data_IF_005643617620
#
_entry.id   IF_005643617620
#
_cell.length_a   1.000
_cell.length_b   1.000
_cell.length_c   1.000
_cell.angle_alpha   90.00
_cell.angle_beta   90.00
_cell.angle_gamma   90.00
#
_symmetry.space_group_name_H-M   'P 1'
#
loop_
_entity.id
_entity.type
_entity.pdbx_description
1 polymer ?
#
# COMPACT_ATOMS: atom_id res chain seq x y z
N UNK A 1 -20.48 9.09 14.99
CA UNK A 1 -20.13 8.48 14.09
C UNK A 1 -21.77 9.22 13.20
N UNK A 2 -21.68 9.87 12.09
CA UNK A 2 -22.79 10.32 11.67
C UNK A 2 -22.99 9.90 10.26
N UNK A 3 -24.29 9.12 9.95
CA UNK A 3 -24.39 8.60 8.59
C UNK A 3 -25.10 9.33 7.56
N UNK A 4 -25.09 9.10 6.63
CA UNK A 4 -25.74 10.03 5.24
C UNK A 4 -25.81 8.69 4.44
N UNK A 5 -27.77 8.97 4.40
CA UNK A 5 -28.10 8.26 3.42
C UNK A 5 -28.32 8.33 2.21
N UNK A 6 -27.17 7.64 1.45
CA UNK A 6 -27.53 7.48 -0.10
C UNK A 6 -27.92 6.46 -0.81
N UNK A 7 -28.29 6.77 -2.04
CA UNK A 7 -29.42 5.86 -2.72
C UNK A 7 -28.20 5.64 -3.76
N UNK A 8 -28.10 4.19 -3.97
CA UNK A 8 -26.81 3.20 -4.81
C UNK A 8 -27.76 2.47 -5.58
N UNK A 9 -27.47 2.23 -6.89
CA UNK A 9 -27.54 0.73 -7.74
C UNK A 9 -26.62 0.16 -7.66
N UNK A 10 -26.73 -1.55 -7.01
CA UNK A 10 -25.68 -2.70 -7.37
C UNK A 10 -26.39 -3.55 -7.97
N UNK A 11 -25.43 -4.85 -8.57
CA UNK A 11 -26.13 -5.71 -9.21
C UNK A 11 -26.80 -6.28 -8.42
N UNK A 12 -27.89 -7.22 -8.90
CA UNK A 12 -28.89 -8.32 -7.92
C UNK A 12 -27.74 -9.22 -7.71
N UNK A 13 -26.59 -9.58 -8.10
CA UNK A 13 -25.62 -10.60 -7.72
C UNK A 13 -25.38 -10.11 -6.40
N UNK A 14 -24.98 -8.94 -6.05
CA UNK A 14 -24.46 -8.34 -5.45
C UNK A 14 -24.80 -8.33 -4.21
N UNK A 15 -26.20 -8.14 -4.46
CA UNK A 15 -27.41 -7.69 -2.99
C UNK A 15 -28.07 -8.91 -2.92
N UNK A 16 -27.69 -10.21 -3.22
CA UNK A 16 -27.49 -11.34 -3.09
C UNK A 16 -26.64 -11.99 -2.32
N UNK A 17 -25.38 -11.93 -2.29
CA UNK A 17 -24.35 -12.01 -1.90
C UNK A 17 -24.22 -11.10 -0.50
N UNK A 18 -24.18 -9.91 -0.51
CA UNK A 18 -24.60 -9.16 0.65
C UNK A 18 -25.49 -9.66 1.60
N UNK A 19 -26.67 -9.95 0.98
CA UNK A 19 -28.18 -10.66 2.10
C UNK A 19 -27.36 -12.21 2.66
N UNK A 20 -26.76 -13.09 1.92
CA UNK A 20 -25.83 -14.23 2.39
C UNK A 20 -25.21 -13.97 4.01
N UNK A 21 -24.39 -12.75 3.92
CA UNK A 21 -22.94 -12.64 4.58
C UNK A 21 -23.71 -11.56 6.10
N UNK A 22 -24.42 -10.69 5.80
CA UNK A 22 -24.77 -9.77 6.14
C UNK A 22 -26.11 -9.87 6.60
N UNK A 23 -26.64 -10.14 7.93
CA UNK A 23 -28.39 -10.11 8.84
C UNK A 23 -28.94 -8.64 8.23
N UNK A 24 -30.04 -8.65 8.31
CA UNK A 24 -31.10 -7.54 8.05
C UNK A 24 -30.84 -6.40 9.01
N UNK A 25 -30.62 -5.11 8.40
CA UNK A 25 -29.92 -4.20 9.47
C UNK A 25 -28.61 -3.47 9.49
N UNK A 26 -27.57 -4.72 9.09
CA UNK A 26 -26.15 -4.23 8.89
C UNK A 26 -25.72 -3.94 7.55
N UNK A 27 -26.04 -4.09 7.07
CA UNK A 27 -26.17 -3.73 5.64
C UNK A 27 -24.93 -2.40 4.88
N UNK A 28 -25.28 -1.23 5.53
CA UNK A 28 -24.79 0.20 5.85
C UNK A 28 -23.22 -0.01 6.28
N UNK A 29 -22.92 -0.75 7.59
CA UNK A 29 -21.88 -1.05 7.85
C UNK A 29 -21.05 -2.21 7.36
N UNK A 30 -21.07 -3.50 6.98
CA UNK A 30 -20.95 -4.04 5.87
C UNK A 30 -19.88 -3.05 4.93
N UNK A 31 -21.39 -2.38 4.06
CA UNK A 31 -20.52 -1.56 2.54
C UNK A 31 -19.52 -0.60 3.22
N UNK A 32 -19.89 0.24 4.74
CA UNK A 32 -18.57 0.92 5.02
C UNK A 32 -17.46 0.37 5.42
N UNK A 33 -17.10 -0.74 5.70
CA UNK A 33 -16.14 -1.84 6.13
C UNK A 33 -15.67 -2.12 4.89
N UNK A 34 -16.18 -3.23 4.52
CA UNK A 34 -16.10 -2.69 2.26
C UNK A 34 -15.12 -1.83 1.68
N UNK A 35 -16.14 -0.65 1.61
CA UNK A 35 -15.29 0.62 0.93
C UNK A 35 -13.78 0.57 2.26
N UNK A 36 -14.05 0.83 3.31
CA UNK A 36 -12.57 1.15 3.87
C UNK A 36 -11.53 0.03 4.07
N UNK A 37 -11.51 -0.83 3.61
CA UNK A 37 -10.86 -1.98 3.16
C UNK A 37 -9.73 -1.87 2.07
N UNK A 38 -11.00 -1.69 1.02
CA UNK A 38 -10.71 -1.79 -0.79
C UNK A 38 -9.80 -0.10 -0.64
N UNK A 39 -10.01 0.99 0.17
CA UNK A 39 -9.39 1.91 -0.40
C UNK A 39 -7.87 2.07 0.42
N UNK A 40 -7.59 0.98 1.83
CA UNK A 40 -6.58 0.62 1.88
C UNK A 40 -5.86 -0.31 1.12
N UNK A 41 -6.18 -1.34 0.21
CA UNK A 41 -5.87 -1.88 -0.50
C UNK A 41 -5.17 -1.11 -1.73
N UNK A 42 -5.83 0.33 -2.30
CA UNK A 42 -5.60 1.36 -3.20
C UNK A 42 -4.52 1.74 -2.80
N UNK A 43 -4.59 2.26 -1.30
CA UNK A 43 -3.48 3.16 -1.12
C UNK A 43 -2.25 2.38 -0.89
N UNK A 44 -2.34 0.79 -0.44
CA UNK A 44 -1.14 0.29 -0.54
C UNK A 44 -0.54 -0.51 -2.16
N UNK A 45 -1.55 -0.08 -2.98
CA UNK A 45 -1.04 -0.55 -4.17
C UNK A 45 -0.15 0.33 -4.93
N UNK A 46 -0.97 2.10 -4.55
CA UNK A 46 -0.14 2.74 -5.10
C UNK A 46 1.34 2.94 -4.37
N UNK A 47 1.30 3.27 -2.95
CA UNK A 47 2.34 3.24 -2.31
C UNK A 47 3.38 2.05 -2.89
N UNK A 48 3.46 1.33 -3.14
CA UNK A 48 3.92 0.14 -3.79
C UNK A 48 4.64 0.54 -4.87
N UNK A 49 3.83 0.78 -6.15
CA UNK A 49 4.21 1.54 -7.28
C UNK A 49 5.50 2.66 -6.87
N UNK A 50 4.90 3.85 -6.17
CA UNK A 50 6.04 5.25 -6.21
C UNK A 50 6.95 4.56 -5.47
N UNK A 51 7.33 3.83 -4.80
CA UNK A 51 8.19 3.08 -3.83
C UNK A 51 9.23 2.42 -5.29
N UNK A 52 8.40 1.32 -5.86
CA UNK A 52 9.59 1.26 -7.28
C UNK A 52 9.83 1.84 -8.09
N UNK A 53 8.89 2.71 -8.47
CA UNK A 53 9.28 4.17 -9.23
C UNK A 53 10.42 4.33 -8.83
N UNK A 54 10.27 5.56 -7.73
CA UNK A 54 11.60 5.68 -6.66
C UNK A 54 12.81 5.15 -6.41
N UNK A 55 12.77 3.80 -6.58
CA UNK A 55 13.98 2.96 -6.25
C UNK A 55 14.57 2.88 -7.61
N UNK A 56 13.96 2.60 -8.92
CA UNK A 56 14.32 2.72 -10.10
C UNK A 56 15.06 3.75 -10.70
N UNK A 57 14.08 4.87 -9.90
CA UNK A 57 15.08 6.50 -10.34
C UNK A 57 16.23 6.14 -9.73
N UNK A 58 15.95 6.21 -8.64
CA UNK A 58 17.40 6.69 -7.71
C UNK A 58 18.56 5.65 -8.00
N UNK A 59 18.25 4.29 -8.20
CA UNK A 59 19.40 3.17 -8.50
C UNK A 59 20.82 3.43 -9.25
N UNK A 60 20.77 4.33 -9.91
CA UNK A 60 21.99 5.01 -10.09
C UNK A 60 22.97 5.55 -8.70
N UNK A 61 22.25 6.56 -8.53
CA UNK A 61 22.26 7.27 -7.31
C UNK A 61 23.19 6.61 -6.22
N UNK A 62 22.05 5.52 -5.88
CA UNK A 62 22.07 4.64 -4.99
C UNK A 62 23.33 3.54 -5.39
N UNK A 63 24.15 3.03 -6.04
CA UNK A 63 24.65 2.55 -6.72
C UNK A 63 25.95 3.13 -6.42
N UNK A 64 25.75 4.82 -6.79
CA UNK A 64 27.64 5.11 -6.92
C UNK A 64 27.62 5.65 -5.00
N UNK A 65 26.73 6.01 -4.01
CA UNK A 65 27.38 6.16 -3.03
C UNK A 65 27.34 4.89 -2.56
N UNK A 66 26.80 3.71 -2.91
CA UNK A 66 27.60 2.49 -2.35
C UNK A 66 28.85 2.04 -2.71
N UNK A 67 28.85 2.29 -3.69
CA UNK A 67 30.19 2.19 -3.97
C UNK A 67 31.36 3.33 -3.97
N UNK A 68 30.88 5.04 -3.36
CA UNK A 68 31.86 5.51 -2.74
C UNK A 68 32.27 5.12 -1.32
N UNK A 69 31.36 4.46 -0.80
CA UNK A 69 31.17 4.48 0.44
C UNK A 69 32.30 3.29 1.15
N UNK A 70 32.02 2.43 0.16
CA UNK A 70 33.23 0.81 -0.08
C UNK A 70 34.14 0.88 0.03
N UNK A 71 34.32 2.08 -0.88
CA UNK A 71 36.38 2.64 -1.03
C UNK A 71 36.83 3.26 -0.12
N UNK A 72 35.94 3.91 0.86
CA UNK A 72 35.74 4.44 2.34
C UNK A 72 36.61 3.55 3.21
N UNK A 73 35.55 2.36 3.53
CA UNK A 73 35.73 1.39 4.31
C UNK A 73 36.80 0.48 3.82
N UNK A 74 36.90 0.29 2.65
CA UNK A 74 38.41 -0.67 2.33
C UNK A 74 40.13 0.17 3.01
N UNK A 75 39.81 1.12 2.37
CA UNK A 75 41.17 2.23 2.98
C UNK A 75 40.92 2.21 4.48
N UNK A 76 39.99 2.46 5.20
CA UNK A 76 40.34 2.26 6.49
C UNK A 76 40.48 0.60 7.38
N UNK A 77 40.61 0.05 6.67
CA UNK A 77 40.14 -1.53 7.16
C UNK A 77 41.93 -1.80 6.49
N UNK A 78 42.20 -1.28 4.99
CA UNK A 78 44.10 -1.63 4.80
C UNK A 78 44.79 -0.72 6.08
N UNK A 79 44.55 0.56 6.29
CA UNK A 79 45.88 1.00 7.25
C UNK A 79 45.52 0.51 9.02
N UNK A 80 44.56 0.14 8.97
CA UNK A 80 44.22 -0.51 10.96
C UNK A 80 44.80 -1.95 11.01
N UNK A 81 45.36 -3.00 9.68
CA UNK A 81 45.82 -4.03 9.52
C UNK A 81 47.16 -4.00 9.50
N UNK A 82 47.87 -2.58 9.24
CA UNK A 82 49.16 -2.89 8.75
C UNK A 82 49.67 -1.98 10.36
#
# INVERSE_FOLDING_TARGET
MTYHRIDITLPTETLQELDRFVPKGDRSRFIHAAICAYITQIQKEKLRQQLKEGAISRAGRDRQLADDWFAVEEEVWRQNAN
#
